data_IF_589469600284
#
_entry.id   IF_589469600284
#
_cell.length_a   1.000
_cell.length_b   1.000
_cell.length_c   1.000
_cell.angle_alpha   90.00
_cell.angle_beta   90.00
_cell.angle_gamma   90.00
#
_symmetry.space_group_name_H-M   'P 1'
#
loop_
_entity.id
_entity.type
_entity.pdbx_description
1 polymer ?
#
# COMPACT_ATOMS: atom_id res chain seq x y z
N UNK A 1 -30.65 12.33 -16.99
CA UNK A 1 -31.40 13.20 -16.21
C UNK A 1 -30.37 13.79 -16.05
N UNK A 2 -30.09 15.18 -16.24
CA UNK A 2 -29.59 16.06 -16.68
C UNK A 2 -29.12 17.09 -15.46
N UNK A 3 -27.60 16.99 -14.64
CA UNK A 3 -27.37 17.60 -13.11
C UNK A 3 -27.19 18.92 -14.38
N UNK A 4 -27.89 19.88 -13.48
CA UNK A 4 -27.64 21.25 -14.06
C UNK A 4 -26.51 21.83 -13.56
N UNK A 5 -25.66 21.96 -14.01
CA UNK A 5 -24.49 23.30 -13.76
C UNK A 5 -24.79 24.31 -13.08
N UNK A 6 -25.25 24.60 -12.23
CA UNK A 6 -25.02 25.73 -11.64
C UNK A 6 -23.68 26.94 -11.82
N UNK A 7 -23.83 27.35 -13.16
CA UNK A 7 -22.85 28.48 -13.26
C UNK A 7 -22.53 29.00 -12.04
N UNK A 8 -21.32 29.60 -11.41
CA UNK A 8 -20.68 29.80 -10.49
C UNK A 8 -21.60 31.94 -10.39
N UNK A 9 -22.42 32.40 -9.41
CA UNK A 9 -22.47 33.72 -9.46
C UNK A 9 -21.14 34.64 -9.02
N UNK A 10 -21.13 35.54 -9.54
CA UNK A 10 -19.90 36.27 -9.45
C UNK A 10 -20.24 37.60 -7.85
N UNK A 11 -19.60 36.87 -6.93
CA UNK A 11 -19.98 37.59 -5.62
C UNK A 11 -20.65 36.82 -4.43
N UNK A 12 -20.76 35.57 -4.57
CA UNK A 12 -20.86 34.67 -4.07
C UNK A 12 -19.41 33.69 -3.10
N UNK A 13 -18.78 34.12 -2.23
CA UNK A 13 -17.84 33.13 -1.46
C UNK A 13 -18.10 31.68 -1.38
N UNK A 14 -17.24 30.88 -2.04
CA UNK A 14 -17.48 29.29 -1.55
C UNK A 14 -17.64 29.25 -0.22
N UNK A 15 -18.71 29.10 0.59
CA UNK A 15 -18.80 28.60 1.89
C UNK A 15 -18.00 27.37 2.02
N UNK A 16 -17.47 27.16 3.59
CA UNK A 16 -16.53 26.22 3.73
C UNK A 16 -17.37 24.95 4.03
N UNK A 17 -17.24 23.66 2.94
CA UNK A 17 -18.13 22.52 2.90
C UNK A 17 -18.47 22.00 4.43
N UNK A 18 -19.59 21.86 4.90
CA UNK A 18 -20.30 21.05 5.86
C UNK A 18 -19.98 19.66 6.38
N UNK A 19 -19.27 19.11 7.59
CA UNK A 19 -19.04 17.79 7.39
C UNK A 19 -19.75 17.15 7.03
N UNK A 20 -20.82 16.73 6.99
CA UNK A 20 -22.11 16.14 6.06
C UNK A 20 -21.61 16.13 4.73
N UNK A 21 -21.71 17.31 3.79
CA UNK A 21 -21.12 17.17 2.61
C UNK A 21 -19.66 16.61 2.44
N UNK A 22 -18.74 17.16 3.01
CA UNK A 22 -17.67 16.43 3.06
C UNK A 22 -17.20 14.84 3.20
N UNK A 23 -18.28 14.53 4.50
CA UNK A 23 -18.96 13.20 4.41
C UNK A 23 -19.01 11.91 2.94
N UNK A 24 -20.04 12.83 2.24
CA UNK A 24 -20.33 12.09 1.20
C UNK A 24 -19.24 12.17 0.39
N UNK A 25 -18.83 13.33 0.51
CA UNK A 25 -18.08 13.02 -0.94
C UNK A 25 -16.49 12.30 -0.72
N UNK A 26 -16.27 12.19 0.68
CA UNK A 26 -15.12 11.02 1.22
C UNK A 26 -15.66 9.42 1.01
N UNK A 27 -17.02 9.01 1.15
CA UNK A 27 -18.09 8.16 0.93
C UNK A 27 -17.64 7.89 -0.21
N UNK A 28 -17.87 8.92 -1.68
CA UNK A 28 -17.78 8.69 -2.89
C UNK A 28 -16.78 8.19 -3.26
N UNK A 29 -15.40 8.86 -2.46
CA UNK A 29 -14.13 8.65 -3.23
C UNK A 29 -13.84 7.33 -2.74
N UNK A 30 -13.97 6.88 -1.57
CA UNK A 30 -13.53 5.81 -0.67
C UNK A 30 -14.13 4.34 -1.59
N UNK A 31 -15.42 4.31 -2.16
CA UNK A 31 -16.21 3.39 -2.49
C UNK A 31 -15.88 3.17 -4.18
N UNK A 32 -15.28 4.35 -5.29
CA UNK A 32 -14.61 4.47 -6.20
C UNK A 32 -13.04 4.20 -6.29
N UNK A 33 -12.08 4.00 -5.29
CA UNK A 33 -11.19 4.41 -5.21
C UNK A 33 -10.91 2.77 -5.58
N UNK A 34 -10.46 2.36 -7.04
CA UNK A 34 -10.17 1.40 -7.42
C UNK A 34 -8.47 1.95 -8.35
N UNK A 35 -7.80 0.76 -8.78
CA UNK A 35 -6.03 1.02 -9.42
C UNK A 35 -5.28 1.39 -8.71
N UNK A 36 -5.05 1.19 -7.37
CA UNK A 36 -4.01 1.37 -6.78
C UNK A 36 -3.66 2.79 -6.42
N UNK A 37 -2.62 2.84 -5.48
CA UNK A 37 -2.17 4.22 -5.41
C UNK A 37 -2.16 5.54 -6.11
N UNK A 38 -1.89 5.65 -6.99
CA UNK A 38 -1.68 6.10 -8.45
C UNK A 38 -3.10 6.44 -8.78
N UNK A 39 -3.83 5.21 -9.03
CA UNK A 39 -5.42 5.52 -9.62
C UNK A 39 -6.18 6.64 -8.42
N UNK A 40 -6.09 6.30 -6.80
CA UNK A 40 -6.66 6.75 -5.86
C UNK A 40 -6.40 7.99 -5.91
N UNK A 41 -5.26 8.74 -6.04
CA UNK A 41 -4.75 9.72 -5.87
C UNK A 41 -5.11 10.60 -6.91
N UNK A 42 -5.20 10.34 -8.39
CA UNK A 42 -5.50 10.48 -9.48
C UNK A 42 -7.30 11.30 -9.31
N UNK A 43 -8.14 9.89 -8.55
CA UNK A 43 -9.51 10.23 -7.96
C UNK A 43 -9.71 11.63 -7.14
N UNK A 44 -8.76 11.33 -6.32
CA UNK A 44 -8.88 12.48 -5.10
C UNK A 44 -8.58 13.58 -5.75
N UNK A 45 -7.05 13.96 -6.87
CA UNK A 45 -7.22 15.20 -7.02
C UNK A 45 -8.00 15.90 -7.71
N UNK A 46 -8.83 15.18 -9.00
CA UNK A 46 -10.27 14.99 -9.66
C UNK A 46 -11.12 15.84 -8.91
N UNK A 47 -11.20 14.89 -7.88
CA UNK A 47 -13.00 15.38 -6.71
C UNK A 47 -12.75 16.50 -6.37
N UNK A 48 -11.18 16.44 -5.97
CA UNK A 48 -10.94 18.00 -4.82
C UNK A 48 -10.27 19.29 -4.87
N UNK A 49 -9.59 19.05 -6.01
CA UNK A 49 -8.97 20.36 -6.83
C UNK A 49 -9.60 20.47 -7.76
N UNK A 50 -9.71 19.87 -8.99
CA UNK A 50 -10.73 20.02 -10.56
C UNK A 50 -12.37 20.44 -10.24
N UNK A 51 -12.96 19.14 -9.63
CA UNK A 51 -13.98 19.84 -10.02
C UNK A 51 -15.33 20.78 -8.68
N UNK A 52 -14.28 19.91 -7.65
CA UNK A 52 -15.11 20.71 -6.15
C UNK A 52 -14.00 22.10 -5.80
N UNK A 53 -12.82 22.19 -6.56
CA UNK A 53 -12.09 23.34 -5.49
C UNK A 53 -11.62 23.80 -4.25
N UNK A 54 -11.96 22.34 -3.63
CA UNK A 54 -11.47 22.17 -1.93
C UNK A 54 -10.37 22.70 -1.50
N UNK A 55 -9.27 22.35 -2.21
CA UNK A 55 -7.77 22.89 -2.48
C UNK A 55 -7.12 22.75 -3.07
N UNK A 56 -5.94 23.88 -3.27
CA UNK A 56 -5.14 24.45 -4.65
C UNK A 56 -4.12 23.14 -4.99
N UNK A 57 -4.06 23.35 -6.49
CA UNK A 57 -3.45 22.59 -7.15
C UNK A 57 -1.31 22.28 -6.05
N UNK A 58 -1.11 23.31 -5.51
CA UNK A 58 0.27 23.24 -4.95
C UNK A 58 0.19 22.92 -3.51
N UNK A 59 -1.09 23.14 -3.19
CA UNK A 59 -1.11 22.62 -1.52
C UNK A 59 -1.50 20.86 -1.79
N UNK A 60 -2.11 20.74 -2.78
CA UNK A 60 -2.70 19.23 -2.58
C UNK A 60 -1.36 18.40 -2.98
N UNK A 61 -0.65 19.23 -3.68
CA UNK A 61 1.08 18.36 -4.80
C UNK A 61 2.06 18.44 -3.09
N UNK A 62 1.12 19.73 -2.09
CA UNK A 62 2.35 19.73 -1.00
C UNK A 62 1.52 18.72 0.17
N UNK A 63 0.41 18.46 0.33
CA UNK A 63 0.07 17.23 0.84
C UNK A 63 0.18 15.88 0.55
N UNK A 64 0.24 15.62 -0.89
CA UNK A 64 0.58 14.43 -1.48
C UNK A 64 2.20 14.17 -1.19
N UNK A 65 3.13 15.37 -0.81
CA UNK A 65 4.31 15.12 -0.93
C UNK A 65 4.49 14.57 0.49
N UNK A 66 4.15 15.45 1.48
CA UNK A 66 4.35 15.39 2.91
C UNK A 66 3.64 13.72 3.37
N UNK A 67 2.88 13.54 2.44
CA UNK A 67 2.27 11.71 3.22
C UNK A 67 3.48 10.65 2.81
N UNK A 68 3.47 10.98 1.25
CA UNK A 68 5.10 9.87 0.97
C UNK A 68 6.16 9.75 1.42
N UNK A 69 6.42 11.08 2.69
CA UNK A 69 7.18 11.10 4.17
C UNK A 69 7.21 10.18 4.71
N UNK A 70 5.83 9.43 5.07
CA UNK A 70 5.44 9.15 5.66
C UNK A 70 5.26 7.98 6.05
N UNK A 71 5.81 6.61 6.95
CA UNK A 71 5.62 5.18 6.80
C UNK A 71 4.01 4.76 6.84
N UNK A 72 3.42 4.20 5.67
CA UNK A 72 1.73 3.58 5.59
C UNK A 72 1.85 3.88 3.79
N UNK A 73 0.35 3.40 3.99
CA UNK A 73 -0.89 3.73 3.51
C UNK A 73 -0.72 5.45 2.90
N UNK A 74 0.02 6.09 1.42
CA UNK A 74 0.18 6.99 0.78
C UNK A 74 -1.34 7.92 0.56
N UNK A 75 -2.29 7.01 0.42
CA UNK A 75 -3.38 7.32 -0.33
C UNK A 75 -4.17 7.89 0.63
N UNK A 76 -4.57 6.49 1.85
CA UNK A 76 -5.56 6.93 2.89
C UNK A 76 -4.93 8.45 3.40
N UNK A 77 -3.63 8.46 3.77
CA UNK A 77 -2.64 9.54 4.78
C UNK A 77 -3.50 10.79 4.33
N UNK A 78 -3.01 10.36 2.60
CA UNK A 78 -3.50 11.97 2.04
C UNK A 78 -4.67 12.39 2.06
N UNK A 79 -6.18 11.23 2.04
CA UNK A 79 -7.30 11.41 2.64
C UNK A 79 -7.51 12.19 3.96
N UNK A 80 -7.02 11.62 5.09
CA UNK A 80 -7.00 11.66 6.70
C UNK A 80 -6.37 12.95 6.43
N UNK A 81 -5.34 13.51 6.06
CA UNK A 81 -4.62 14.99 5.76
C UNK A 81 -5.50 15.85 5.32
N UNK A 82 -5.79 15.40 4.24
CA UNK A 82 -6.88 16.53 3.17
C UNK A 82 -8.03 16.65 4.73
N UNK A 83 -8.67 15.50 4.55
CA UNK A 83 -10.00 15.40 5.95
C UNK A 83 -9.62 16.76 6.59
N UNK A 84 -8.76 16.34 7.71
CA UNK A 84 -8.25 17.18 8.83
C UNK A 84 -7.34 18.35 8.61
N UNK A 85 -7.07 18.89 7.26
CA UNK A 85 -7.18 20.63 6.91
C UNK A 85 -8.57 21.26 7.17
N UNK A 86 -9.36 20.82 6.83
CA UNK A 86 -11.10 20.44 6.63
C UNK A 86 -11.78 21.13 7.71
N UNK A 87 -11.56 19.77 8.96
CA UNK A 87 -12.66 19.74 9.95
C UNK A 87 -11.76 19.34 10.88
N UNK A 88 -10.64 18.94 11.05
CA UNK A 88 -9.82 18.92 11.93
C UNK A 88 -9.93 17.60 12.32
N UNK A 89 -9.43 16.68 13.36
CA UNK A 89 -9.34 15.96 14.09
C UNK A 89 -10.48 15.20 13.52
N UNK A 90 -11.79 15.14 13.65
CA UNK A 90 -13.06 14.99 13.11
C UNK A 90 -13.12 14.57 11.40
N UNK A 91 -12.82 15.21 11.02
CA UNK A 91 -12.81 15.35 9.25
C UNK A 91 -11.86 14.50 8.96
N UNK A 92 -10.71 14.33 9.42
CA UNK A 92 -9.45 13.30 9.40
C UNK A 92 -9.83 11.81 9.29
N UNK A 93 -10.06 11.71 10.82
CA UNK A 93 -11.43 10.34 11.11
C UNK A 93 -11.67 9.91 9.95
N UNK A 94 -12.91 10.77 9.53
CA UNK A 94 -14.12 10.11 8.53
C UNK A 94 -13.40 9.86 7.32
N UNK A 95 -12.88 10.70 6.74
CA UNK A 95 -11.93 10.73 5.56
C UNK A 95 -11.13 9.29 5.55
N UNK A 96 -10.38 9.86 6.35
CA UNK A 96 -9.71 8.19 6.03
C UNK A 96 -10.33 6.91 6.45
N UNK A 97 -11.33 7.06 7.39
CA UNK A 97 -11.96 5.57 8.16
C UNK A 97 -13.12 5.18 6.07
N UNK A 98 -13.25 5.86 5.88
CA UNK A 98 -14.23 5.84 4.61
C UNK A 98 -13.27 5.68 3.32
N UNK A 99 -12.36 5.89 3.42
CA UNK A 99 -11.23 5.79 2.27
C UNK A 99 -10.87 4.02 2.54
N UNK A 100 -10.79 3.26 4.03
CA UNK A 100 -10.57 2.28 4.15
C UNK A 100 -11.49 1.11 4.42
N UNK A 101 -12.89 1.86 5.36
CA UNK A 101 -13.95 0.91 5.29
C UNK A 101 -14.90 0.11 3.99
N UNK A 102 -14.56 0.61 2.98
CA UNK A 102 -15.30 -0.16 1.74
C UNK A 102 -14.04 -1.65 1.32
N UNK A 103 -12.99 -0.91 1.09
CA UNK A 103 -12.01 -1.96 0.90
C UNK A 103 -11.83 -3.64 1.90
N UNK A 104 -11.90 -2.91 3.14
CA UNK A 104 -12.10 -3.74 4.38
C UNK A 104 -13.74 -4.57 4.36
N UNK A 105 -14.63 -4.48 4.34
CA UNK A 105 -15.80 -5.14 4.12
C UNK A 105 -15.62 -6.01 3.14
N UNK A 106 -15.45 -5.65 1.79
CA UNK A 106 -14.86 -6.14 0.34
C UNK A 106 -13.97 -7.16 0.95
N UNK A 107 -12.62 -7.07 1.31
CA UNK A 107 -12.00 -7.91 1.11
C UNK A 107 -12.52 -9.28 2.24
N UNK A 108 -12.87 -8.73 3.32
CA UNK A 108 -13.07 -9.73 4.62
C UNK A 108 -13.93 -10.54 3.45
N UNK A 109 -15.24 -10.24 2.89
CA UNK A 109 -16.52 -11.26 2.12
C UNK A 109 -15.27 -11.64 1.43
N UNK A 110 -14.22 -11.37 0.20
CA UNK A 110 -13.75 -12.06 -0.57
C UNK A 110 -12.48 -13.13 -0.09
N UNK A 111 -12.09 -12.58 1.28
CA UNK A 111 -11.18 -13.79 2.38
C UNK A 111 -12.00 -14.72 2.57
N UNK A 112 -13.41 -14.86 2.96
CA UNK A 112 -14.42 -15.53 3.25
C UNK A 112 -15.10 -16.79 2.18
N UNK A 113 -15.26 -16.29 1.07
CA UNK A 113 -15.74 -16.68 -0.12
C UNK A 113 -14.03 -17.44 -0.76
N UNK A 114 -13.14 -16.68 -0.71
CA UNK A 114 -12.00 -17.78 -0.78
C UNK A 114 -11.89 -19.16 0.35
N UNK A 115 -11.76 -18.60 1.33
CA UNK A 115 -11.63 -19.55 2.61
C UNK A 115 -12.69 -21.00 1.97
N UNK A 116 -13.76 -20.71 1.95
CA UNK A 116 -14.49 -21.51 1.48
C UNK A 116 -14.99 -22.74 0.07
N UNK A 117 -14.49 -21.64 -0.42
CA UNK A 117 -14.62 -22.16 -2.05
C UNK A 117 -13.25 -22.34 -3.15
N UNK A 118 -12.22 -21.64 -2.61
CA UNK A 118 -11.44 -21.97 -3.45
C UNK A 118 -10.87 -23.18 -4.21
N UNK A 119 -11.38 -24.70 -3.30
CA UNK A 119 -11.00 -26.11 -3.98
C UNK A 119 -11.80 -26.26 -4.70
N UNK A 120 -13.50 -25.48 -4.91
CA UNK A 120 -14.17 -25.38 -6.37
C UNK A 120 -13.27 -25.66 -8.13
N UNK A 121 -13.48 -26.77 -8.40
CA UNK A 121 -12.31 -26.44 -9.47
C UNK A 121 -12.74 -25.49 -10.53
N UNK A 122 -13.48 -24.47 -10.86
CA UNK A 122 -13.90 -23.84 -11.71
C UNK A 122 -13.64 -22.74 -10.86
N UNK A 123 -13.32 -22.26 -9.72
CA UNK A 123 -12.86 -21.07 -9.11
C UNK A 123 -10.83 -20.98 -9.05
N UNK A 124 -10.38 -22.35 -9.08
CA UNK A 124 -8.99 -22.91 -8.85
C UNK A 124 -8.65 -22.71 -10.19
N UNK A 125 -9.34 -22.79 -11.05
CA UNK A 125 -8.77 -22.03 -13.20
C UNK A 125 -8.96 -21.14 -12.62
N UNK A 126 -9.72 -20.03 -12.27
CA UNK A 126 -9.75 -18.82 -12.30
C UNK A 126 -8.65 -17.97 -11.85
N UNK A 127 -8.22 -18.40 -10.39
CA UNK A 127 -7.10 -18.31 -9.89
C UNK A 127 -5.95 -18.45 -10.36
N UNK A 128 -5.93 -19.44 -11.20
CA UNK A 128 -4.42 -19.69 -11.75
C UNK A 128 -4.32 -18.89 -12.75
N UNK A 129 -5.15 -18.28 -13.51
CA UNK A 129 -5.34 -16.97 -14.36
C UNK A 129 -4.59 -15.66 -14.08
N UNK A 130 -5.46 -15.64 -12.36
CA UNK A 130 -5.46 -14.24 -11.78
C UNK A 130 -3.99 -14.15 -11.27
N UNK A 131 -3.22 -15.29 -11.48
CA UNK A 131 -1.88 -15.22 -10.67
C UNK A 131 -1.00 -14.92 -11.33
N UNK A 132 -0.94 -15.41 -12.91
CA UNK A 132 -0.32 -14.60 -14.00
C UNK A 132 -0.18 -13.37 -14.35
N UNK A 133 -1.38 -12.89 -14.30
CA UNK A 133 -2.11 -11.48 -14.46
C UNK A 133 -1.19 -10.16 -12.80
N UNK A 134 -1.39 -11.23 -11.92
CA UNK A 134 -0.82 -10.39 -10.78
C UNK A 134 0.71 -10.40 -11.15
N UNK A 135 1.32 -11.65 -11.45
CA UNK A 135 2.66 -11.35 -11.50
C UNK A 135 2.73 -9.98 -13.00
N UNK A 136 2.02 -10.03 -13.66
CA UNK A 136 2.09 -8.46 -14.83
C UNK A 136 2.03 -7.06 -14.34
N UNK A 137 1.55 -6.79 -12.83
CA UNK A 137 1.04 -6.23 -12.25
C UNK A 137 2.22 -5.69 -11.73
N UNK A 138 2.75 -6.94 -11.09
CA UNK A 138 4.15 -6.50 -10.35
C UNK A 138 5.17 -6.09 -11.27
N UNK A 139 5.22 -6.33 -12.34
CA UNK A 139 6.14 -6.03 -13.31
C UNK A 139 5.88 -4.78 -13.56
N UNK A 140 4.67 -4.22 -13.88
CA UNK A 140 4.85 -2.92 -14.01
C UNK A 140 4.48 -2.13 -13.11
N UNK A 141 4.89 -2.45 -11.77
CA UNK A 141 5.08 -1.78 -10.60
C UNK A 141 6.37 -1.60 -10.69
N UNK A 142 7.33 -2.53 -10.56
CA UNK A 142 8.42 -2.42 -10.53
C UNK A 142 9.53 -1.61 -11.83
N UNK A 143 8.49 -1.40 -12.94
CA UNK A 143 9.05 -0.08 -13.67
C UNK A 143 8.57 1.02 -13.73
N UNK A 144 7.50 1.19 -12.76
CA UNK A 144 6.74 2.32 -12.61
C UNK A 144 7.31 3.07 -11.69
N UNK A 145 7.80 2.73 -10.45
CA UNK A 145 8.42 3.09 -9.14
C UNK A 145 10.29 3.03 -9.73
N UNK A 146 10.38 2.38 -10.27
CA UNK A 146 12.15 2.21 -10.37
C UNK A 146 12.01 3.64 -11.89
N UNK A 147 11.35 4.66 -12.97
CA UNK A 147 11.63 4.98 -13.64
C UNK A 147 11.44 6.37 -12.53
N UNK A 148 10.93 6.10 -11.22
CA UNK A 148 10.58 7.63 -10.84
C UNK A 148 12.19 7.52 -9.18
N UNK A 149 12.31 6.48 -9.20
CA UNK A 149 13.36 6.46 -7.81
C UNK A 149 14.40 5.92 -8.66
N UNK A 150 15.30 5.49 -9.71
CA UNK A 150 16.31 5.24 -9.93
C UNK A 150 16.99 6.15 -11.24
N UNK A 151 17.21 7.60 -10.16
CA UNK A 151 17.77 9.13 -11.35
C UNK A 151 19.05 8.74 -11.54
N UNK A 152 20.09 8.20 -11.04
CA UNK A 152 21.16 8.50 -10.83
C UNK A 152 21.68 6.55 -10.63
N UNK A 153 23.63 6.82 -10.73
CA UNK A 153 24.26 5.29 -10.67
C UNK A 153 24.14 4.97 -9.47
N UNK A 154 24.38 6.07 -8.61
CA UNK A 154 24.30 5.76 -7.03
C UNK A 154 22.98 5.14 -6.60
N UNK A 155 21.60 5.76 -7.01
CA UNK A 155 20.37 5.33 -6.68
C UNK A 155 20.04 3.90 -7.25
N UNK A 156 20.60 3.56 -7.99
CA UNK A 156 20.68 2.21 -8.92
C UNK A 156 21.67 1.13 -8.16
N UNK A 157 22.64 1.53 -8.08
CA UNK A 157 23.19 1.15 -6.90
C UNK A 157 22.94 0.19 -5.31
N UNK A 158 22.42 1.29 -4.78
CA UNK A 158 20.99 1.03 -3.72
C UNK A 158 20.14 -0.01 -4.03
N UNK A 159 19.68 -0.06 -5.01
CA UNK A 159 18.90 -0.68 -5.28
C UNK A 159 19.34 -2.15 -5.46
N UNK A 160 20.38 -2.28 -6.10
CA UNK A 160 20.82 -3.69 -6.66
C UNK A 160 21.43 -4.26 -5.33
N UNK A 161 21.97 -3.20 -3.93
CA UNK A 161 22.56 -3.97 -3.19
C UNK A 161 21.29 -4.16 -2.14
N UNK A 162 20.25 -3.60 -2.17
CA UNK A 162 18.88 -4.11 -1.50
C UNK A 162 18.14 -5.48 -2.07
N UNK A 163 18.52 -5.45 -3.32
CA UNK A 163 17.68 -6.76 -4.06
C UNK A 163 18.86 -7.82 -3.36
N UNK A 164 20.11 -7.58 -3.59
CA UNK A 164 21.15 -8.78 -3.14
C UNK A 164 20.90 -9.06 -1.41
N UNK A 165 21.04 -7.93 -0.49
CA UNK A 165 20.96 -8.07 0.55
C UNK A 165 19.00 -8.90 1.27
N UNK A 166 18.14 -8.41 0.65
CA UNK A 166 16.78 -9.74 0.74
C UNK A 166 16.92 -10.86 -0.15
N UNK A 167 17.65 -11.35 -1.48
CA UNK A 167 17.55 -12.08 -2.08
C UNK A 167 18.40 -13.16 -1.38
N UNK A 168 19.48 -12.43 -1.78
CA UNK A 168 20.41 -13.84 -1.29
C UNK A 168 21.61 -14.06 0.17
N UNK A 169 21.24 -12.58 0.68
CA UNK A 169 21.17 -12.61 1.78
C UNK A 169 20.72 -12.86 3.07
N UNK A 170 19.41 -12.99 2.69
CA UNK A 170 17.86 -13.08 3.30
C UNK A 170 17.63 -12.10 4.68
N UNK A 171 18.37 -10.41 4.27
CA UNK A 171 18.61 -9.87 5.27
C UNK A 171 17.17 -9.16 5.76
N UNK A 172 16.50 -9.37 7.01
CA UNK A 172 15.29 -8.85 7.25
C UNK A 172 14.72 -7.20 7.02
N UNK A 173 13.84 -7.01 6.05
CA UNK A 173 13.13 -6.17 5.33
C UNK A 173 13.66 -4.66 5.67
N UNK A 174 13.35 -4.97 7.07
CA UNK A 174 13.31 -3.68 8.36
C UNK A 174 14.74 -2.81 8.19
N UNK A 175 15.76 -4.18 8.23
CA UNK A 175 17.31 -3.41 8.48
C UNK A 175 17.35 -3.04 6.90
N UNK A 176 16.99 -3.55 5.92
CA UNK A 176 17.61 -2.77 4.47
C UNK A 176 16.92 -1.51 4.72
N UNK A 177 15.63 -0.89 5.24
CA UNK A 177 15.12 0.59 5.24
C UNK A 177 16.03 1.29 6.03
N UNK A 178 16.69 0.69 6.78
CA UNK A 178 17.06 1.01 8.08
C UNK A 178 18.85 2.07 7.84
N UNK A 179 19.24 0.58 6.88
CA UNK A 179 21.11 0.71 6.18
C UNK A 179 20.71 1.39 5.25
N UNK A 180 19.39 1.69 3.70
CA UNK A 180 19.09 2.82 3.02
C UNK A 180 19.09 3.72 3.56
N UNK A 181 18.07 4.32 4.72
CA UNK A 181 18.00 5.46 5.57
C UNK A 181 19.26 6.09 5.94
N UNK A 182 20.38 4.99 6.35
CA UNK A 182 21.21 5.67 6.88
C UNK A 182 22.13 6.20 5.73
N UNK A 183 22.30 5.67 4.54
CA UNK A 183 23.53 5.87 3.76
C UNK A 183 22.72 6.92 3.05
N UNK A 184 21.15 7.32 2.81
CA UNK A 184 20.47 8.30 2.54
C UNK A 184 21.19 9.48 3.39
N UNK A 185 21.26 9.67 4.45
CA UNK A 185 21.44 10.40 5.88
C UNK A 185 23.01 10.87 5.54
N UNK A 186 24.01 9.80 5.43
CA UNK A 186 25.01 9.74 5.31
C UNK A 186 25.30 10.73 3.71
N UNK A 187 24.86 10.25 2.75
CA UNK A 187 24.84 11.16 1.37
C UNK A 187 24.61 12.63 1.21
N UNK A 188 24.11 12.86 2.29
CA UNK A 188 23.19 14.08 2.31
C UNK A 188 24.47 15.17 2.90
N UNK A 189 25.66 14.68 3.46
CA UNK A 189 26.40 15.46 4.03
C UNK A 189 27.82 15.52 2.76
N UNK A 190 27.73 14.08 2.35
CA UNK A 190 28.94 13.95 1.39
C UNK A 190 28.64 14.22 0.01
N UNK A 191 28.03 14.09 -0.74
CA UNK A 191 27.34 13.93 -1.76
C UNK A 191 25.93 14.38 -2.17
N UNK A 192 25.48 15.22 -1.37
CA UNK A 192 23.83 15.89 -1.49
C UNK A 192 23.15 15.68 -2.72
N UNK A 193 23.64 16.04 -4.39
CA UNK A 193 23.38 16.83 -5.58
C UNK A 193 23.11 15.08 -6.07
N UNK A 194 23.56 13.78 -5.39
CA UNK A 194 23.32 12.46 -5.84
C UNK A 194 21.81 12.03 -5.57
N UNK A 195 21.30 12.58 -4.31
CA UNK A 195 20.49 12.13 -3.44
C UNK A 195 19.33 13.23 -3.44
N UNK A 196 19.55 14.78 -3.91
CA UNK A 196 18.64 15.52 -3.92
C UNK A 196 17.52 15.08 -4.85
N UNK A 197 16.50 14.77 -5.24
CA UNK A 197 15.49 14.45 -5.99
C UNK A 197 15.19 15.84 -6.52
N UNK A 198 15.41 15.89 -8.02
CA UNK A 198 14.87 17.24 -8.65
C UNK A 198 13.34 17.08 -7.57
N UNK A 199 12.95 18.40 -7.42
CA UNK A 199 11.68 18.79 -6.44
C UNK A 199 10.33 18.94 -7.66
N UNK A 200 9.24 18.41 -7.25
CA UNK A 200 8.19 17.96 -8.40
C UNK A 200 7.37 19.47 -7.82
N UNK A 201 8.13 20.39 -9.13
CA UNK A 201 7.49 21.84 -9.11
C UNK A 201 7.21 21.51 -10.71
N UNK A 202 5.80 20.94 -10.28
CA UNK A 202 4.56 21.19 -11.55
C UNK A 202 4.78 22.40 -12.23
N UNK A 203 5.17 22.32 -13.00
CA UNK A 203 5.41 24.17 -14.23
C UNK A 203 4.30 23.57 -15.26
N UNK A 204 2.75 24.59 -14.69
CA UNK A 204 2.00 24.82 -15.68
C UNK A 204 0.56 24.70 -15.18
N UNK A 205 0.30 23.78 -13.39
CA UNK A 205 -1.04 23.69 -13.46
C UNK A 205 -1.60 25.63 -13.42
N UNK A 206 -3.19 26.08 -14.27
CA UNK A 206 -3.59 27.18 -13.70
C UNK A 206 -3.59 27.38 -11.82
N UNK A 207 -3.05 28.33 -11.33
CA UNK A 207 -2.74 28.39 -10.06
C UNK A 207 -4.34 29.05 -9.98
N UNK A 208 -5.41 28.15 -9.34
CA UNK A 208 -6.43 28.65 -8.23
C UNK A 208 -6.55 28.74 -6.95
N UNK A 209 -7.05 29.49 -5.99
CA UNK A 209 -7.37 29.30 -4.81
C UNK A 209 -8.03 28.38 -4.03
N UNK A 210 -7.64 27.38 -3.79
CA UNK A 210 -9.17 26.51 -3.50
C UNK A 210 -9.37 27.02 -2.02
N UNK A 211 -10.83 26.38 -1.65
CA UNK A 211 -11.01 26.81 -0.15
C UNK A 211 -10.29 26.90 0.96
N UNK A 212 -9.47 25.73 1.05
CA UNK A 212 -8.38 25.49 2.07
C UNK A 212 -7.56 26.32 2.11
N UNK A 213 -7.11 27.05 1.14
CA UNK A 213 -6.04 28.20 0.75
C UNK A 213 -6.44 29.26 1.41
N UNK A 214 -7.93 29.55 1.19
CA UNK A 214 -8.28 30.94 2.00
C UNK A 214 -8.22 30.58 3.22
N UNK A 215 -8.76 29.60 3.85
CA UNK A 215 -8.53 29.41 5.64
C UNK A 215 -7.66 29.08 5.46
N UNK A 216 -6.21 28.92 4.75
CA UNK A 216 -5.33 29.11 5.57
C UNK A 216 -4.57 31.05 5.73
N UNK A 217 -4.82 31.70 4.39
CA UNK A 217 -4.49 32.74 4.48
C UNK A 217 -5.79 33.56 5.35
N UNK A 218 -6.82 33.57 5.68
CA UNK A 218 -7.59 34.03 7.31
C UNK A 218 -6.94 33.56 8.04
N UNK A 219 -6.28 32.65 8.44
CA UNK A 219 -5.61 32.35 9.67
C UNK A 219 -6.60 31.35 10.74
N UNK A 220 -7.91 30.91 9.61
CA UNK A 220 -8.72 29.89 10.42
C UNK A 220 -8.19 28.55 10.74
N UNK A 221 -7.35 28.21 10.36
CA UNK A 221 -6.04 26.81 10.36
C UNK A 221 -5.18 26.90 11.69
N UNK A 222 -6.14 27.91 12.55
CA UNK A 222 -4.99 27.72 14.04
C UNK A 222 -4.29 25.60 14.25
N UNK A 223 -5.63 25.31 14.14
CA UNK A 223 -4.86 23.86 14.22
C UNK A 223 -3.67 23.15 13.68
N UNK A 224 -3.48 23.32 12.58
CA UNK A 224 -2.16 23.38 11.78
C UNK A 224 -1.09 23.51 12.21
N UNK A 225 -0.75 24.74 13.23
CA UNK A 225 0.07 24.95 13.44
C UNK A 225 0.98 24.44 14.88
N UNK A 226 2.23 23.91 14.53
CA UNK A 226 2.90 22.97 15.97
C UNK A 226 2.70 23.60 17.14
N UNK A 227 2.22 22.41 18.18
CA UNK A 227 2.28 22.35 19.52
C UNK A 227 2.30 21.54 20.14
N UNK A 228 3.11 21.68 21.03
CA UNK A 228 3.81 20.56 21.74
C UNK A 228 2.65 19.58 22.51
N UNK A 229 2.08 20.65 23.52
CA UNK A 229 0.36 20.18 23.59
C UNK A 229 -0.53 19.41 23.09
N UNK A 230 -0.49 20.17 21.90
CA UNK A 230 -1.01 18.42 20.74
C UNK A 230 -0.71 17.87 20.34
N UNK A 231 0.74 17.63 20.13
CA UNK A 231 1.39 16.44 19.76
C UNK A 231 1.78 15.60 20.78
N UNK A 232 1.82 15.81 22.20
CA UNK A 232 1.78 15.24 23.41
C UNK A 232 0.42 14.09 23.30
N UNK A 233 -0.94 15.06 23.37
CA UNK A 233 -2.40 14.89 23.40
C UNK A 233 -2.16 13.56 21.83
N UNK A 234 -1.75 13.68 21.07
CA UNK A 234 -2.38 12.93 20.09
C UNK A 234 -1.69 11.73 20.39
N UNK A 235 -0.29 12.26 20.64
CA UNK A 235 0.23 10.72 21.19
C UNK A 235 -0.21 9.68 22.36
N UNK A 236 -0.42 10.52 23.53
CA UNK A 236 -1.13 10.07 24.72
C UNK A 236 -2.38 9.17 24.11
N UNK A 237 -3.33 9.45 23.06
CA UNK A 237 -4.61 8.88 22.84
C UNK A 237 -4.34 7.53 21.82
N UNK A 238 -3.01 7.88 21.15
CA UNK A 238 -2.81 7.45 19.44
C UNK A 238 -2.40 6.19 19.84
N UNK A 239 -1.31 6.34 20.63
CA UNK A 239 0.12 5.33 20.83
C UNK A 239 -1.08 4.07 21.85
N UNK A 240 -1.52 4.51 22.59
CA UNK A 240 -2.62 3.17 23.62
C UNK A 240 -3.91 2.51 22.14
N UNK A 241 -4.25 3.44 21.25
CA UNK A 241 -5.60 2.77 21.28
C UNK A 241 -4.73 1.93 19.71
N UNK A 242 -3.27 2.36 19.09
CA UNK A 242 -2.96 1.28 18.05
C UNK A 242 -2.27 0.21 19.31
N UNK A 243 -1.84 0.23 20.00
CA UNK A 243 -1.02 -0.97 20.61
C UNK A 243 -1.58 -1.71 21.89
N UNK A 244 -2.32 -1.18 22.68
CA UNK A 244 -3.11 -1.40 23.46
C UNK A 244 -3.53 -2.79 22.99
N UNK A 245 -4.36 -2.94 21.82
CA UNK A 245 -4.92 -4.13 21.58
C UNK A 245 -3.82 -5.29 21.72
N UNK A 246 -2.76 -4.97 21.08
CA UNK A 246 -1.62 -6.26 20.97
C UNK A 246 -0.43 -6.03 22.56
N UNK A 247 -0.43 -5.48 22.98
CA UNK A 247 -0.02 -5.29 24.63
C UNK A 247 -1.08 -6.43 25.49
N UNK A 248 -2.49 -6.38 25.13
CA UNK A 248 -3.14 -7.11 25.88
C UNK A 248 -3.30 -8.63 25.54
N UNK A 249 -3.37 -8.61 24.23
CA UNK A 249 -2.81 -10.09 23.41
C UNK A 249 -1.72 -11.01 23.83
N UNK A 250 -0.69 -10.17 23.70
CA UNK A 250 1.05 -10.51 24.19
C UNK A 250 0.56 -10.91 26.13
N UNK A 251 -0.35 -10.31 26.70
CA UNK A 251 -0.42 -10.83 28.54
C UNK A 251 -1.20 -11.89 28.61
N UNK A 252 -2.23 -11.90 27.51
CA UNK A 252 -3.32 -12.97 27.97
C UNK A 252 -3.18 -14.19 26.98
N UNK A 253 -2.73 -14.01 25.76
CA UNK A 253 -2.29 -15.06 24.97
C UNK A 253 -0.62 -15.64 24.63
N UNK A 254 0.15 -14.76 25.15
CA UNK A 254 1.53 -15.18 25.56
C UNK A 254 2.07 -14.68 24.18
N UNK A 255 3.91 -14.34 23.57
CA UNK A 255 4.15 -13.70 22.66
C UNK A 255 4.25 -15.18 21.64
N UNK A 256 3.76 -16.46 22.25
CA UNK A 256 4.09 -17.10 20.40
C UNK A 256 2.48 -17.37 19.71
N UNK A 257 1.30 -16.92 20.61
CA UNK A 257 0.10 -17.15 19.90
C UNK A 257 0.00 -16.34 18.60
N UNK A 258 -0.66 -16.82 17.79
CA UNK A 258 -1.03 -16.22 16.64
C UNK A 258 -1.63 -14.97 16.28
N UNK A 259 -1.78 -14.69 17.60
CA UNK A 259 -2.97 -13.04 17.49
C UNK A 259 -2.03 -12.10 18.11
N UNK A 260 -1.03 -12.46 18.74
CA UNK A 260 0.31 -11.65 19.30
C UNK A 260 1.29 -11.78 18.10
N UNK A 261 1.67 -12.35 17.21
CA UNK A 261 2.15 -12.48 16.01
C UNK A 261 1.48 -11.71 14.79
N UNK A 262 0.31 -11.52 14.76
CA UNK A 262 -0.41 -10.60 13.65
C UNK A 262 -0.16 -9.64 14.60
N UNK A 263 -0.73 -9.29 15.19
CA UNK A 263 -0.61 -7.59 16.08
C UNK A 263 0.59 -6.96 15.78
N UNK A 264 1.57 -7.90 16.37
CA UNK A 264 3.45 -7.05 16.23
C UNK A 264 4.29 -7.23 15.67
N UNK A 265 3.26 -8.07 14.59
CA UNK A 265 3.95 -8.12 12.90
C UNK A 265 3.45 -7.36 11.59
N UNK A 266 1.98 -6.91 12.02
CA UNK A 266 1.71 -6.12 11.18
C UNK A 266 1.76 -4.90 11.95
N UNK A 267 2.18 -4.23 12.92
CA UNK A 267 2.33 -2.56 13.69
C UNK A 267 4.11 -2.53 13.24
N UNK A 268 5.03 -3.70 13.53
CA UNK A 268 5.97 -3.44 12.42
C UNK A 268 5.99 -2.89 11.85
N UNK A 269 4.96 -3.67 10.50
CA UNK A 269 5.10 -3.57 9.06
C UNK A 269 4.64 -2.49 8.86
N UNK A 270 3.92 -1.50 9.36
CA UNK A 270 3.20 -0.47 9.35
C UNK A 270 4.19 0.84 9.73
N UNK A 271 5.06 0.22 10.06
CA UNK A 271 5.73 1.34 10.52
C UNK A 271 7.31 1.16 9.66
N UNK A 272 7.48 0.32 8.94
CA UNK A 272 8.77 0.13 7.81
C UNK A 272 8.23 0.69 6.92
N UNK A 273 6.86 0.61 6.60
CA UNK A 273 6.24 0.61 4.91
C UNK A 273 6.76 1.92 4.29
N UNK A 274 7.71 2.26 4.07
CA UNK A 274 7.96 3.27 2.85
C UNK A 274 8.27 2.81 1.55
N UNK A 275 7.70 4.17 0.31
CA UNK A 275 7.80 4.13 -1.09
C UNK A 275 6.86 2.82 -1.55
N UNK A 276 5.53 2.84 -1.04
CA UNK A 276 4.18 2.38 -1.61
C UNK A 276 3.99 0.41 -1.19
N UNK A 277 2.76 0.30 -1.07
CA UNK A 277 2.58 -0.91 -0.78
C UNK A 277 3.15 -2.21 -1.20
N UNK A 278 3.68 -2.44 -2.10
CA UNK A 278 4.16 -3.51 -2.96
C UNK A 278 5.63 -3.20 -2.80
N UNK A 279 6.06 -2.88 -1.24
CA UNK A 279 7.84 -3.31 -0.76
C UNK A 279 7.59 -3.94 0.45
N UNK A 280 6.71 -3.28 0.75
CA UNK A 280 5.76 -4.12 2.14
C UNK A 280 5.61 -5.25 2.32
N UNK A 281 4.99 -6.48 1.13
CA UNK A 281 4.26 -6.87 0.18
C UNK A 281 5.31 -8.06 0.03
N UNK A 282 6.48 -7.66 -0.28
CA UNK A 282 7.10 -8.71 -0.46
C UNK A 282 7.92 -9.44 0.57
N UNK A 283 8.42 -8.80 1.80
CA UNK A 283 8.50 -9.12 2.86
C UNK A 283 7.76 -9.85 3.30
N UNK A 284 6.00 -9.42 3.56
CA UNK A 284 4.90 -9.93 3.93
C UNK A 284 4.76 -11.63 3.32
N UNK A 285 4.71 -11.78 2.22
CA UNK A 285 4.71 -12.67 1.01
C UNK A 285 5.38 -13.87 1.73
N UNK A 286 7.13 -13.35 1.81
CA UNK A 286 8.13 -14.60 2.06
C UNK A 286 7.41 -15.24 3.57
N UNK A 287 7.44 -13.99 4.86
CA UNK A 287 7.10 -14.11 6.09
C UNK A 287 5.77 -15.05 6.37
N UNK A 288 5.09 -14.61 5.38
CA UNK A 288 3.74 -15.66 5.65
C UNK A 288 3.71 -16.74 5.13
N UNK A 289 4.65 -17.51 4.64
CA UNK A 289 4.68 -18.34 3.73
C UNK A 289 5.83 -19.54 4.32
N UNK A 290 6.84 -18.57 4.33
CA UNK A 290 8.40 -19.12 4.77
C UNK A 290 8.61 -19.30 6.45
N UNK A 291 8.09 -18.25 7.24
CA UNK A 291 8.21 -18.17 8.57
C UNK A 291 7.35 -18.19 9.83
N UNK A 292 6.24 -18.31 9.43
CA UNK A 292 5.15 -18.23 10.07
C UNK A 292 4.08 -19.60 9.61
N UNK A 293 4.40 -19.72 8.03
CA UNK A 293 3.19 -20.81 7.67
C UNK A 293 2.03 -20.55 7.69
N UNK A 294 1.53 -19.14 7.57
CA UNK A 294 0.49 -18.23 7.74
C UNK A 294 -0.40 -19.01 6.33
N UNK A 295 0.56 -18.95 5.41
CA UNK A 295 0.00 -18.82 3.52
C UNK A 295 0.43 -20.29 3.40
N UNK A 296 -0.35 -20.98 2.38
CA UNK A 296 0.61 -21.71 1.32
C UNK A 296 1.29 -21.15 0.26
N UNK A 297 2.20 -21.83 -0.23
CA UNK A 297 2.84 -20.77 -1.76
C UNK A 297 2.22 -20.90 -3.06
N UNK A 298 1.87 -19.61 -3.37
CA UNK A 298 0.51 -19.05 -4.48
C UNK A 298 -0.12 -18.25 -3.72
N UNK A 299 -0.59 -18.70 -2.25
CA UNK A 299 -2.32 -17.97 -2.35
C UNK A 299 -2.16 -16.40 -1.73
N UNK A 300 -0.19 -15.95 -1.46
CA UNK A 300 -0.35 -14.08 -1.23
C UNK A 300 -0.70 -14.10 -2.89
N UNK A 301 -0.34 -14.50 -3.83
CA UNK A 301 -0.69 -13.98 -5.12
C UNK A 301 -1.93 -13.92 -5.56
N UNK A 302 -3.01 -15.03 -4.96
CA UNK A 302 -4.37 -14.64 -4.89
C UNK A 302 -4.62 -13.66 -4.21
N UNK A 303 -4.13 -13.56 -2.71
CA UNK A 303 -4.97 -12.38 -2.18
C UNK A 303 -4.09 -11.10 -2.61
N UNK A 304 -3.68 -10.78 -3.59
CA UNK A 304 -2.55 -9.77 -3.92
C UNK A 304 -3.79 -9.75 -4.98
N UNK A 305 -4.18 -10.53 -6.05
CA UNK A 305 -5.07 -10.57 -7.28
C UNK A 305 -6.50 -9.87 -6.69
N UNK A 306 -7.14 -10.62 -5.56
CA UNK A 306 -8.04 -10.12 -4.94
C UNK A 306 -8.48 -8.72 -4.24
N UNK A 307 -7.45 -7.78 -3.87
CA UNK A 307 -6.97 -6.65 -3.54
C UNK A 307 -7.02 -5.64 -4.53
N UNK A 308 -6.03 -6.37 -5.66
CA UNK A 308 -6.25 -5.01 -6.80
C UNK A 308 -7.75 -5.06 -7.65
N UNK A 309 -8.93 -6.08 -7.33
CA UNK A 309 -10.13 -5.82 -7.93
C UNK A 309 -10.87 -5.46 -6.38
N UNK A 310 -10.64 -4.75 -5.49
CA UNK A 310 -10.97 -4.11 -4.23
C UNK A 310 -11.27 -2.62 -4.72
N UNK A 311 -12.09 -1.76 -4.04
CA UNK A 311 -11.83 -0.68 -3.77
C UNK A 311 -11.15 -0.56 -2.72
N UNK A 312 -10.33 0.62 -2.09
CA UNK A 312 -9.33 1.43 -1.42
C UNK A 312 -8.11 0.97 -1.37
N UNK A 313 -6.86 0.23 -0.09
CA UNK A 313 -6.26 0.98 -0.35
C UNK A 313 -5.17 -0.46 -0.73
N UNK A 314 -4.32 -1.04 -1.50
CA UNK A 314 -3.78 -2.13 -2.25
C UNK A 314 -3.21 -2.83 -0.96
N UNK A 315 -2.71 -2.21 -0.01
CA UNK A 315 -2.16 -3.17 1.64
C UNK A 315 -3.08 -3.82 2.43
N UNK A 316 -4.47 -3.77 1.65
CA UNK A 316 -5.44 -4.32 2.05
C UNK A 316 -5.33 -6.02 2.07
N UNK A 317 -4.50 -6.06 1.05
CA UNK A 317 -3.74 -7.85 1.02
C UNK A 317 -3.24 -8.16 2.73
N UNK A 318 -3.17 -7.13 3.29
CA UNK A 318 -2.15 -7.91 4.57
C UNK A 318 -3.49 -8.76 5.40
N UNK A 319 -4.86 -8.09 5.25
CA UNK A 319 -6.09 -8.45 5.69
C UNK A 319 -6.48 -9.73 5.72
N UNK A 320 -5.76 -9.95 4.16
CA UNK A 320 -5.69 -11.31 3.25
C UNK A 320 -5.25 -12.17 4.30
N UNK A 321 -3.96 -11.99 4.51
CA UNK A 321 -3.06 -12.58 5.53
C UNK A 321 -3.45 -13.08 6.99
N UNK A 322 -3.68 -11.91 7.25
CA UNK A 322 -3.80 -12.00 8.80
C UNK A 322 -5.57 -13.01 9.16
N UNK A 323 -6.21 -12.59 7.89
CA UNK A 323 -7.55 -13.65 8.21
C UNK A 323 -7.10 -15.12 7.88
N UNK A 324 -6.03 -15.56 6.93
CA UNK A 324 -6.01 -16.72 7.37
C UNK A 324 -4.65 -17.60 8.28
N UNK A 325 -4.11 -15.94 8.93
CA UNK A 325 -3.44 -16.50 9.62
C UNK A 325 -4.32 -17.17 11.01
N UNK A 326 -5.55 -16.56 11.01
CA UNK A 326 -6.21 -16.91 12.38
C UNK A 326 -7.18 -18.02 12.09
N UNK A 327 -7.54 -18.04 10.54
CA UNK A 327 -8.63 -19.14 10.02
C UNK A 327 -7.53 -20.15 9.95
N UNK A 328 -6.61 -20.15 10.10
CA UNK A 328 -5.83 -21.51 10.50
C UNK A 328 -5.35 -22.23 11.38
N UNK A 329 -5.50 -21.11 12.51
CA UNK A 329 -5.03 -21.34 13.77
C UNK A 329 -5.84 -20.61 14.82
N UNK A 330 -7.62 -21.30 14.72
CA UNK A 330 -8.76 -21.04 15.34
C UNK A 330 -8.98 -20.32 16.93
N UNK A 331 -7.74 -21.51 17.64
CA UNK A 331 -7.76 -21.58 18.94
C UNK A 331 -9.25 -22.30 19.08
N UNK A 332 -9.91 -21.22 20.01
CA UNK A 332 -11.23 -22.05 20.52
C UNK A 332 -12.52 -21.45 19.64
N UNK A 333 -11.84 -20.78 18.68
CA UNK A 333 -13.13 -20.15 17.89
C UNK A 333 -13.57 -21.13 16.53
N UNK A 334 -14.72 -20.67 15.95
CA UNK A 334 -15.12 -20.83 14.66
C UNK A 334 -13.73 -20.59 13.68
N UNK A 335 -13.09 -21.61 12.84
CA UNK A 335 -12.32 -20.84 11.77
C UNK A 335 -12.80 -19.34 11.30
N UNK A 336 -14.26 -19.31 10.73
CA UNK A 336 -14.31 -18.10 9.87
C UNK A 336 -14.39 -16.98 10.76
N UNK A 337 -14.72 -17.24 12.29
CA UNK A 337 -14.81 -16.29 12.90
C UNK A 337 -13.56 -15.74 13.33
N UNK A 338 -12.65 -16.84 14.06
CA UNK A 338 -11.00 -16.39 13.69
C UNK A 338 -10.58 -15.60 13.08
N UNK A 339 -10.64 -16.02 11.74
CA UNK A 339 -10.32 -15.33 10.45
C UNK A 339 -10.71 -13.91 10.45
N UNK A 340 -11.76 -13.66 10.64
CA UNK A 340 -12.78 -12.36 10.67
C UNK A 340 -12.07 -11.56 12.01
N UNK A 341 -11.86 -12.03 13.11
CA UNK A 341 -11.20 -11.48 14.02
C UNK A 341 -9.18 -10.99 13.43
N UNK A 342 -8.66 -11.84 13.12
CA UNK A 342 -7.58 -11.98 12.29
C UNK A 342 -7.65 -10.53 11.55
N UNK A 343 -8.73 -10.77 10.37
CA UNK A 343 -8.66 -9.63 9.40
C UNK A 343 -8.45 -8.18 10.40
N UNK A 344 -9.63 -8.15 10.96
CA UNK A 344 -9.81 -7.10 11.96
C UNK A 344 -8.79 -6.49 12.82
N UNK A 345 -8.14 -7.22 13.24
CA UNK A 345 -6.83 -6.91 13.81
C UNK A 345 -5.85 -6.34 13.18
N UNK A 346 -5.41 -7.28 11.85
CA UNK A 346 -4.64 -6.69 10.92
C UNK A 346 -5.32 -5.25 10.50
N UNK A 347 -6.19 -5.07 9.69
CA UNK A 347 -6.72 -3.97 9.78
C UNK A 347 -6.24 -3.02 10.45
N UNK A 348 -6.62 -3.05 11.56
CA UNK A 348 -6.46 -1.91 12.58
C UNK A 348 -4.83 -1.36 12.87
N UNK A 349 -4.00 -2.77 12.99
CA UNK A 349 -2.51 -2.76 13.07
C UNK A 349 -2.09 -1.41 11.86
N UNK A 350 -2.59 -2.05 11.10
CA UNK A 350 -2.02 -1.24 9.76
C UNK A 350 -2.32 0.14 9.79
N UNK A 351 -3.61 -0.03 9.71
CA UNK A 351 -3.80 1.96 9.50
C UNK A 351 -4.19 2.62 10.81
N UNK A 352 -4.34 1.84 12.14
CA UNK A 352 -4.20 3.15 13.11
C UNK A 352 -2.93 3.69 13.40
N UNK A 353 -1.81 3.74 12.82
CA UNK A 353 -0.34 4.19 13.07
C UNK A 353 -0.76 5.23 11.86
N UNK A 354 -1.57 5.23 10.51
CA UNK A 354 -1.23 5.80 9.76
C UNK A 354 -1.98 7.31 10.26
N UNK A 355 -2.83 7.00 10.68
CA UNK A 355 -3.91 8.41 11.55
C UNK A 355 -2.93 9.16 12.47
N UNK A 356 -2.29 8.47 13.39
CA UNK A 356 -1.19 8.76 14.39
C UNK A 356 -0.70 9.72 13.88
N UNK A 357 0.79 9.18 12.74
CA UNK A 357 1.35 9.80 12.24
C UNK A 357 0.65 11.27 11.44
N UNK A 358 -0.33 11.17 10.58
CA UNK A 358 -1.23 12.69 10.02
C UNK A 358 -0.86 13.62 11.53
N UNK A 359 -2.03 13.32 12.61
CA UNK A 359 -2.52 14.16 13.63
C UNK A 359 -0.98 14.40 14.56
N UNK A 360 0.27 13.62 14.39
CA UNK A 360 1.32 13.93 14.97
C UNK A 360 2.03 14.97 14.06
N UNK A 361 2.76 14.05 13.15
CA UNK A 361 3.04 15.07 11.98
C UNK A 361 2.49 16.02 10.84
N UNK A 362 1.50 15.98 10.92
CA UNK A 362 1.13 17.39 10.01
C UNK A 362 0.98 18.65 9.92
N UNK A 363 1.09 19.15 11.83
CA UNK A 363 1.28 20.40 12.37
C UNK A 363 2.86 20.58 11.84
N UNK A 364 3.24 19.87 11.54
CA UNK A 364 5.13 20.14 11.33
C UNK A 364 5.05 19.60 9.66
N UNK A 365 4.68 19.46 9.18
CA UNK A 365 4.52 19.15 7.42
C UNK A 365 5.70 20.28 7.02
N UNK A 366 5.35 21.93 6.70
CA UNK A 366 6.04 22.93 6.42
C UNK A 366 7.04 22.86 7.12
N UNK A 367 7.75 22.56 8.67
CA UNK A 367 8.97 22.40 8.91
C UNK A 367 9.54 21.68 7.99
N UNK A 368 9.35 20.35 7.36
CA UNK A 368 9.87 18.97 6.98
C UNK A 368 9.72 19.85 5.36
N UNK A 369 9.29 20.32 4.81
CA UNK A 369 9.25 20.91 3.33
C UNK A 369 10.46 21.41 2.85
N UNK A 370 11.19 21.03 2.19
CA UNK A 370 12.37 21.32 1.97
C UNK A 370 14.06 21.04 2.58
N UNK A 371 13.38 20.34 3.74
CA UNK A 371 14.10 19.95 4.59
C UNK A 371 15.59 18.39 3.38
N UNK A 372 16.99 19.10 2.61
CA UNK A 372 17.80 18.44 2.25
C UNK A 372 18.06 16.92 3.14
N UNK A 373 18.25 16.63 3.80
CA UNK A 373 18.27 15.96 4.80
C UNK A 373 17.79 14.72 4.80
N UNK A 374 16.30 15.49 4.72
CA UNK A 374 15.02 14.00 4.73
C UNK A 374 14.82 13.53 3.67
N UNK A 375 14.91 14.57 2.50
CA UNK A 375 14.29 14.25 0.58
C UNK A 375 15.43 13.37 1.04
N UNK A 376 17.34 13.57 0.89
CA UNK A 376 17.62 12.61 0.95
C UNK A 376 17.76 11.08 1.21
N UNK A 377 17.33 10.83 2.67
CA UNK A 377 16.76 9.61 3.34
C UNK A 377 16.25 9.02 2.95
N UNK A 378 14.97 9.37 2.10
CA UNK A 378 14.33 9.19 1.87
C UNK A 378 14.28 8.55 0.20
N UNK A 379 14.85 9.65 -0.74
CA UNK A 379 15.38 8.88 -1.94
C UNK A 379 16.62 7.09 -1.85
N UNK A 380 16.96 7.61 -0.49
CA UNK A 380 17.98 6.32 -0.35
C UNK A 380 16.85 5.61 -0.05
N UNK A 381 16.25 5.42 0.65
CA UNK A 381 14.81 4.31 1.01
C UNK A 381 14.14 4.03 -0.49
N UNK A 382 12.91 4.93 -0.89
CA UNK A 382 12.78 4.49 -2.07
C UNK A 382 13.71 3.82 -3.27
N UNK A 383 14.79 4.24 -3.16
CA UNK A 383 15.69 3.19 -4.17
C UNK A 383 15.86 2.07 -3.64
N UNK A 384 16.05 1.86 -2.73
CA UNK A 384 16.41 0.14 -1.77
C UNK A 384 14.82 -0.45 -1.95
N UNK A 385 13.87 0.73 -1.80
CA UNK A 385 12.25 -0.55 -2.60
C UNK A 385 12.39 -0.86 -3.60
N UNK A 386 12.76 -0.32 -4.56
CA UNK A 386 13.12 -0.67 -6.21
C UNK A 386 13.85 -2.08 -5.75
N UNK A 387 14.58 -2.46 -5.35
CA UNK A 387 15.27 -3.64 -4.98
C UNK A 387 14.64 -4.92 -4.25
N UNK A 388 13.68 -4.00 -3.46
CA UNK A 388 12.75 -5.22 -2.59
C UNK A 388 11.58 -5.86 -3.51
N UNK A 389 10.91 -4.88 -4.43
CA UNK A 389 10.32 -4.79 -5.64
C UNK A 389 9.89 -5.56 -6.60
N UNK A 390 11.21 -5.88 -6.80
CA UNK A 390 12.65 -6.70 -7.76
C UNK A 390 12.07 -7.87 -7.20
N UNK A 391 12.64 -8.40 -5.90
CA UNK A 391 12.55 -9.40 -5.13
C UNK A 391 10.83 -10.10 -5.41
N UNK A 392 9.89 -9.54 -4.59
CA UNK A 392 8.77 -9.94 -4.71
C UNK A 392 8.56 -10.26 -6.54
N UNK A 393 8.73 -9.41 -7.30
CA UNK A 393 8.41 -9.65 -8.47
C UNK A 393 9.16 -11.51 -8.71
N UNK A 394 10.32 -11.22 -9.02
CA UNK A 394 10.86 -12.98 -9.04
C UNK A 394 10.42 -14.00 -8.29
N UNK A 395 10.08 -13.27 -6.91
CA UNK A 395 9.31 -14.38 -6.30
C UNK A 395 8.01 -15.25 -6.91
N UNK A 396 7.50 -14.06 -7.05
CA UNK A 396 6.38 -14.35 -7.61
C UNK A 396 6.54 -15.29 -8.77
N UNK A 397 7.00 -14.66 -9.94
CA UNK A 397 7.52 -15.40 -11.30
C UNK A 397 8.25 -16.78 -10.57
N UNK A 398 8.81 -17.31 -9.82
CA UNK A 398 9.59 -18.54 -9.83
C UNK A 398 7.86 -19.46 -8.90
N UNK A 399 7.12 -18.68 -7.90
CA UNK A 399 6.23 -19.67 -7.67
C UNK A 399 4.54 -19.91 -8.69
N UNK A 400 5.00 -18.77 -9.48
CA UNK A 400 3.52 -18.99 -10.37
C UNK A 400 4.25 -19.76 -11.88
N UNK A 401 5.38 -19.84 -12.12
CA UNK A 401 5.82 -20.09 -13.75
C UNK A 401 6.32 -21.83 -13.21
N UNK A 402 6.65 -22.08 -11.77
CA UNK A 402 7.62 -23.27 -11.47
C UNK A 402 7.00 -24.02 -10.52
N UNK A 403 6.73 -25.53 -10.38
CA UNK A 403 6.19 -26.31 -9.86
C UNK A 403 6.73 -26.79 -8.64
N UNK A 404 8.30 -26.43 -8.53
CA UNK A 404 8.99 -26.90 -7.86
C UNK A 404 10.42 -25.56 -7.11
N UNK A 405 10.53 -25.43 -6.68
CA UNK A 405 11.35 -24.45 -5.62
C UNK A 405 12.79 -24.83 -5.00
N UNK A 406 13.80 -24.86 -4.56
CA UNK A 406 14.24 -25.60 -3.80
C UNK A 406 15.65 -23.96 -3.95
N UNK A 407 15.41 -23.74 -2.14
CA UNK A 407 16.41 -22.87 -1.40
C UNK A 407 17.90 -23.47 -1.67
N UNK A 408 18.77 -22.72 -2.27
CA UNK A 408 20.23 -23.32 -2.22
C UNK A 408 20.88 -22.57 -0.92
N UNK A 409 21.07 -23.58 0.47
CA UNK A 409 21.70 -23.13 1.49
C UNK A 409 23.03 -23.56 1.09
N UNK A 410 23.65 -22.03 1.27
CA UNK A 410 25.10 -22.25 0.95
C UNK A 410 25.64 -21.72 2.61
N UNK A 411 25.90 -21.88 3.64
CA UNK A 411 26.46 -21.39 5.08
C UNK A 411 24.85 -20.85 5.80
N UNK A 412 23.75 -21.67 5.43
CA UNK A 412 22.10 -20.85 6.10
C UNK A 412 21.94 -19.79 5.55
N UNK A 413 22.08 -19.22 4.63
CA UNK A 413 21.55 -18.33 3.64
C UNK A 413 21.49 -18.49 2.37
N UNK A 414 20.79 -18.59 0.78
CA UNK A 414 20.74 -18.81 -0.15
C UNK A 414 19.84 -18.28 -0.78
N UNK A 415 19.52 -18.01 -2.36
CA UNK A 415 18.34 -17.75 -2.76
C UNK A 415 17.82 -18.92 -3.56
N UNK A 416 16.46 -19.22 -3.48
CA UNK A 416 15.72 -19.43 -4.10
C UNK A 416 15.48 -20.23 -6.05
N UNK A 417 16.00 -21.15 -6.31
CA UNK A 417 16.42 -21.44 -7.69
C UNK A 417 15.19 -22.27 -8.18
N UNK A 418 14.59 -21.69 -8.95
CA UNK A 418 13.36 -22.94 -9.76
C UNK A 418 14.50 -24.40 -10.41
N UNK A 419 13.46 -25.21 -10.28
CA UNK A 419 13.99 -26.05 -10.55
C UNK A 419 13.32 -26.87 -12.21
N UNK A 420 14.19 -26.14 -13.26
CA UNK A 420 13.95 -26.13 -14.50
C UNK A 420 13.26 -27.53 -15.33
N UNK A 421 12.85 -28.71 -14.98
CA UNK A 421 12.21 -29.42 -15.39
C UNK A 421 10.60 -29.37 -14.64
N UNK A 422 10.69 -28.27 -13.48
CA UNK A 422 9.03 -28.29 -13.56
C UNK A 422 8.07 -27.50 -13.61
N UNK A 423 8.72 -26.67 -15.08
CA UNK A 423 8.01 -25.17 -15.97
C UNK A 423 6.88 -25.35 -15.78
N UNK A 424 5.65 -24.82 -15.55
CA UNK A 424 4.34 -24.57 -15.69
C UNK A 424 4.15 -24.04 -17.16
N UNK A 425 4.30 -24.66 -18.38
CA UNK A 425 3.87 -23.70 -19.54
C UNK A 425 3.13 -23.29 -19.63
N UNK A 426 1.47 -23.64 -19.49
CA UNK A 426 0.68 -22.73 -19.49
C UNK A 426 0.49 -21.17 -18.53
N UNK A 427 1.20 -21.51 -17.72
CA UNK A 427 1.29 -20.19 -16.55
C UNK A 427 2.90 -19.20 -17.17
N UNK A 428 3.78 -19.91 -17.73
CA UNK A 428 4.45 -19.22 -18.36
C UNK A 428 4.08 -18.09 -19.46
N UNK A 429 3.32 -19.18 -20.11
CA UNK A 429 2.85 -18.56 -21.89
C UNK A 429 1.81 -17.24 -21.16
N UNK A 430 0.63 -17.45 -20.13
CA UNK A 430 -0.43 -16.95 -19.87
C UNK A 430 0.59 -15.40 -19.10
N UNK A 431 1.47 -15.96 -18.23
CA UNK A 431 1.95 -14.52 -17.77
C UNK A 431 2.96 -13.51 -18.59
N UNK A 432 3.54 -14.68 -19.45
CA UNK A 432 4.21 -13.47 -20.68
C UNK A 432 3.49 -12.60 -21.80
N UNK A 433 2.33 -13.00 -21.92
CA UNK A 433 1.25 -12.07 -23.37
C UNK A 433 0.38 -11.50 -21.68
N UNK A 434 0.26 -11.36 -20.52
CA UNK A 434 -0.56 -10.75 -19.25
C UNK A 434 0.64 -9.40 -19.21
N UNK A 435 1.93 -10.07 -19.02
CA UNK A 435 3.22 -9.07 -19.42
C UNK A 435 3.31 -8.01 -20.67
N UNK A 436 3.10 -8.72 -21.58
CA UNK A 436 2.96 -8.00 -22.71
C UNK A 436 2.15 -7.04 -23.28
N UNK A 437 0.73 -7.51 -23.06
CA UNK A 437 -0.23 -6.43 -22.72
C UNK A 437 -0.65 -5.73 -22.01
N UNK A 438 -0.12 -5.72 -20.94
CA UNK A 438 0.41 -4.39 -19.74
C UNK A 438 1.42 -3.65 -19.96
N UNK A 439 2.18 -3.54 -20.64
CA UNK A 439 3.49 -3.21 -20.89
C UNK A 439 3.38 -2.62 -21.95
N UNK A 440 2.96 -2.90 -23.33
CA UNK A 440 3.36 -2.75 -24.74
C UNK A 440 1.71 -2.69 -25.36
N UNK A 441 0.62 -3.52 -24.74
CA UNK A 441 -0.86 -2.94 -25.45
C UNK A 441 -1.33 -1.65 -24.13
N UNK A 442 -0.59 -1.31 -23.20
CA UNK A 442 -1.37 -0.60 -22.01
C UNK A 442 -2.68 -0.81 -21.81
N UNK A 443 -2.78 -2.17 -21.85
CA UNK A 443 -3.85 -2.75 -21.10
C UNK A 443 -4.31 -2.31 -19.79
N UNK A 444 -5.25 -1.71 -19.39
CA UNK A 444 -5.56 -1.52 -17.81
C UNK A 444 -5.70 -2.76 -16.93
N UNK A 445 -5.32 -2.80 -15.54
CA UNK A 445 -4.99 -3.77 -15.11
C UNK A 445 -6.39 -5.03 -14.75
N UNK A 446 -7.26 -4.19 -14.12
CA UNK A 446 -8.68 -5.00 -14.35
C UNK A 446 -9.14 -5.99 -15.53
N UNK A 447 -8.97 -5.31 -16.73
CA UNK A 447 -9.57 -6.05 -18.28
C UNK A 447 -7.93 -7.33 -18.05
N UNK A 448 -6.59 -6.91 -17.56
CA UNK A 448 -5.81 -8.29 -18.03
C UNK A 448 -6.22 -8.99 -16.99
N UNK A 449 -6.66 -8.75 -15.43
CA UNK A 449 -7.22 -9.81 -14.60
C UNK A 449 -8.47 -10.47 -14.91
N UNK A 450 -9.45 -9.94 -15.22
CA UNK A 450 -10.75 -10.45 -15.86
C UNK A 450 -10.03 -11.39 -17.34
N UNK A 451 -9.17 -11.28 -18.09
CA UNK A 451 -8.80 -11.89 -19.61
C UNK A 451 -8.11 -13.65 -19.10
N UNK A 452 -6.77 -12.80 -18.01
CA UNK A 452 -6.40 -14.16 -17.14
C UNK A 452 -7.21 -15.22 -16.73
N UNK A 453 -8.16 -14.60 -15.87
CA UNK A 453 -9.18 -15.44 -15.02
C UNK A 453 -10.11 -16.47 -16.32
N UNK A 454 -10.39 -15.97 -17.29
CA UNK A 454 -11.28 -16.26 -18.17
C UNK A 454 -10.37 -17.13 -19.41
N UNK A 455 -8.70 -16.99 -19.35
CA UNK A 455 -8.45 -17.90 -19.95
C UNK A 455 -7.77 -19.04 -19.17
N UNK A 456 -7.53 -18.55 -17.89
CA UNK A 456 -7.70 -19.81 -17.24
C UNK A 456 -8.32 -20.97 -16.73
N UNK A 457 -9.63 -20.63 -16.82
CA UNK A 457 -11.02 -21.21 -17.20
C UNK A 457 -11.03 -22.21 -18.19
N UNK A 458 -10.67 -21.62 -19.64
CA UNK A 458 -10.98 -22.01 -20.89
C UNK A 458 -9.66 -23.12 -20.55
N UNK A 459 -8.32 -22.81 -19.98
CA UNK A 459 -7.22 -23.62 -20.23
C UNK A 459 -7.75 -24.84 -19.27
N UNK A 460 -8.25 -25.09 -18.41
CA UNK A 460 -9.09 -25.62 -17.62
C UNK A 460 -10.26 -26.96 -18.60
N UNK A 461 -11.21 -26.26 -18.94
CA UNK A 461 -12.23 -26.90 -20.13
C UNK A 461 -11.63 -27.17 -20.65
N UNK A 462 -10.21 -26.99 -21.55
CA UNK A 462 -9.44 -27.46 -22.52
C UNK A 462 -8.88 -28.68 -22.50
N UNK A 463 -8.68 -29.60 -21.13
CA UNK A 463 -7.90 -30.51 -20.63
C UNK A 463 -6.48 -30.44 -20.43
N UNK A 464 -5.95 -28.91 -21.23
CA UNK A 464 -4.34 -28.54 -21.28
C UNK A 464 -4.25 -28.22 -19.64
N UNK A 465 -4.64 -28.94 -18.62
CA UNK A 465 -3.91 -27.96 -17.24
C UNK A 465 -3.23 -28.83 -16.96
N UNK A 466 -2.34 -29.93 -17.58
CA UNK A 466 -1.47 -30.99 -16.91
C UNK A 466 0.23 -30.03 -16.31
#
# INVERSE_FOLDING_TARGET
MSISMTAARPGVEPEVPTLAEATHVWAKIGLLSFGGPAGQIALMHKELVEDRRWIGEQRFLHALNYCMLLPGPEAQQLATYIGWLMHRTRGGLIAGLLFVLPGAVVMLGLSILYALYRHVPFIDAMFFGVKAAVLAVVVEAVMRIGKRALKNRTMIGIAVAAFIGIYVLQVPFPLIILAAGFVGWLGSYVAPQLFTGAGHGGKGAPNFDGIIDRMFERGLLAHTRPSFRGTCRSLMLGLPLWLMPVFLLWLLAGPTAVWTQIGTFFSTMAVVTFGGAYAVLAYVAQAAVDTFGWLAPGEMADGLGLAETTPGPLIMVLQFVGFFAAYRNPGMFDPVVAGCLGAALTTWVTFAPSFLFIFVGGPYSEALRGNRKVSAVLSAITAAVVGVVVNLALWFGLHVMFREVRSLDIFGVGPDIPVLTSINWPAFALSALAIFAMLRLKTGMIPTLAGCAIAGLLLKLSGAWF
#
